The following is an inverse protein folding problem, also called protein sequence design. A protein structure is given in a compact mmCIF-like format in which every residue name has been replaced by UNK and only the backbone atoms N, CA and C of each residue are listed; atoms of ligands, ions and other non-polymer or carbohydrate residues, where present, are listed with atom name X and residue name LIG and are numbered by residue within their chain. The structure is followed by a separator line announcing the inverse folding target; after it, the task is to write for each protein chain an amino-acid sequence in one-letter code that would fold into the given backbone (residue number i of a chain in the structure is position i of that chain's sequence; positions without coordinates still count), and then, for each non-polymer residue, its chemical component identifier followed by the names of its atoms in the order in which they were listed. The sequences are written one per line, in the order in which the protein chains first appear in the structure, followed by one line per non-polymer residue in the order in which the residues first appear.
data_IF_739120501796
#
_entry.id   IF_739120501796
#
_cell.length_a   1.000
_cell.length_b   1.000
_cell.length_c   1.000
_cell.angle_alpha   90.00
_cell.angle_beta   90.00
_cell.angle_gamma   90.00
#
_symmetry.space_group_name_H-M   'P 1'
#
loop_
_entity.id
_entity.type
_entity.pdbx_description
1 polymer ?
#
# COMPACT_ATOMS: atom_id res chain seq x y z
N UNK A 1 6.22 30.84 20.25
CA UNK A 1 5.21 30.17 20.44
C UNK A 1 6.12 28.62 19.74
N UNK A 2 5.87 27.79 21.05
CA UNK A 2 6.32 26.35 20.73
C UNK A 2 6.09 25.68 19.60
N UNK A 3 6.17 25.15 18.57
CA UNK A 3 5.87 24.32 17.61
C UNK A 3 5.11 22.83 18.35
N UNK A 4 3.96 22.59 18.02
CA UNK A 4 3.34 21.11 18.40
C UNK A 4 4.60 19.67 18.16
N UNK A 5 4.34 19.06 18.84
CA UNK A 5 5.67 18.16 18.93
C UNK A 5 4.66 17.03 17.57
N UNK A 6 5.25 16.18 17.39
CA UNK A 6 4.80 15.52 15.72
C UNK A 6 4.05 14.14 16.86
N UNK A 7 4.21 14.04 17.81
CA UNK A 7 3.12 12.85 18.81
C UNK A 7 1.90 13.78 18.85
N UNK A 8 1.85 14.89 19.08
CA UNK A 8 0.52 15.70 19.52
C UNK A 8 -0.29 15.99 17.98
N UNK A 9 0.52 15.92 16.84
CA UNK A 9 -0.10 16.16 15.60
C UNK A 9 -0.42 14.45 14.99
N UNK A 10 0.23 13.37 15.28
CA UNK A 10 0.42 12.23 15.14
C UNK A 10 -1.33 12.16 15.69
N UNK A 11 -1.94 12.20 16.89
CA UNK A 11 -3.07 12.10 18.04
C UNK A 11 -4.15 12.56 17.23
N UNK A 12 -3.69 13.95 16.69
CA UNK A 12 -4.99 14.98 15.95
C UNK A 12 -4.96 14.02 14.66
N UNK A 13 -4.39 14.01 13.81
CA UNK A 13 -4.32 13.49 12.31
C UNK A 13 -5.54 11.77 12.51
N UNK A 14 -4.85 10.71 13.86
CA UNK A 14 -5.16 9.51 14.22
C UNK A 14 -6.51 9.81 14.19
N UNK A 15 -7.22 11.24 14.92
CA UNK A 15 -8.76 10.87 15.26
C UNK A 15 -9.67 11.25 13.84
N UNK A 16 -9.29 11.92 12.71
CA UNK A 16 -9.46 11.81 11.19
C UNK A 16 -9.11 10.55 10.58
N UNK A 17 -8.70 9.05 11.30
CA UNK A 17 -8.28 8.03 10.29
C UNK A 17 -9.35 7.44 9.30
N UNK A 18 -10.54 8.13 10.00
CA UNK A 18 -11.43 7.44 9.32
C UNK A 18 -12.19 8.08 8.11
N UNK A 19 -11.90 9.27 8.17
CA UNK A 19 -12.19 10.62 7.31
C UNK A 19 -10.99 10.67 6.48
N UNK A 20 -10.60 9.76 5.43
CA UNK A 20 -9.39 9.96 4.29
C UNK A 20 -9.64 11.66 3.34
N UNK A 21 -10.88 12.19 3.24
CA UNK A 21 -10.52 13.17 2.38
C UNK A 21 -10.24 14.62 3.62
N UNK A 22 -10.77 14.21 4.70
CA UNK A 22 -9.71 15.42 5.75
C UNK A 22 -8.83 15.33 6.10
N UNK A 23 -8.04 13.98 6.29
CA UNK A 23 -6.85 13.61 6.14
C UNK A 23 -5.82 13.72 5.27
N UNK A 24 -6.44 13.51 3.99
CA UNK A 24 -5.52 14.03 2.34
C UNK A 24 -5.28 15.68 2.59
N UNK A 25 -6.02 16.17 3.16
CA UNK A 25 -6.19 17.64 3.21
C UNK A 25 -4.92 17.72 4.16
N UNK A 26 -4.85 17.75 5.24
CA UNK A 26 -4.51 17.68 5.93
C UNK A 26 -2.26 17.92 5.56
N UNK A 27 -2.60 16.37 4.63
CA UNK A 27 -1.12 16.01 3.87
C UNK A 27 -0.07 16.90 2.92
N UNK A 28 -1.49 18.43 2.53
CA UNK A 28 -1.15 19.27 1.80
C UNK A 28 -0.69 20.73 2.28
N UNK A 29 -0.78 20.14 3.59
CA UNK A 29 -0.51 21.89 4.43
C UNK A 29 1.25 21.76 4.53
N UNK A 30 1.80 21.17 4.65
CA UNK A 30 3.49 21.28 5.26
C UNK A 30 3.91 19.99 5.12
N UNK A 31 5.36 20.13 4.81
CA UNK A 31 6.20 18.50 4.58
C UNK A 31 6.13 17.72 6.35
N UNK A 32 5.98 18.76 7.43
CA UNK A 32 5.76 17.54 8.54
C UNK A 32 4.38 16.99 8.67
N UNK A 33 3.36 17.88 8.35
CA UNK A 33 2.07 17.39 8.29
C UNK A 33 1.95 16.24 7.15
N UNK A 34 2.12 16.30 6.01
CA UNK A 34 2.50 15.38 5.39
C UNK A 34 3.08 13.90 5.07
N UNK A 35 4.28 14.26 5.97
CA UNK A 35 4.65 12.68 6.44
C UNK A 35 4.07 12.06 8.02
N UNK A 36 3.66 12.84 8.56
CA UNK A 36 2.58 12.12 9.82
C UNK A 36 1.47 11.66 8.92
N UNK A 37 1.14 12.22 8.40
CA UNK A 37 -0.92 11.59 7.87
C UNK A 37 -0.30 10.67 6.63
N UNK A 38 0.98 10.60 5.95
CA UNK A 38 0.72 9.40 4.93
C UNK A 38 1.20 7.81 5.52
N UNK A 39 2.36 8.02 6.96
CA UNK A 39 2.05 7.29 7.67
C UNK A 39 0.43 6.37 8.45
N UNK A 40 -0.02 7.71 8.63
CA UNK A 40 -1.53 7.22 9.02
C UNK A 40 -2.17 6.79 7.93
N UNK A 41 -2.47 7.39 6.88
CA UNK A 41 -3.27 6.71 5.89
C UNK A 41 -2.42 5.16 5.45
N UNK A 42 -1.61 4.82 5.64
CA UNK A 42 -0.74 3.78 4.89
C UNK A 42 -0.97 2.59 5.82
N UNK A 43 -0.86 2.96 7.18
CA UNK A 43 -0.81 2.22 8.36
C UNK A 43 -2.31 0.85 8.45
N UNK A 44 -3.38 1.39 7.46
CA UNK A 44 -4.42 0.96 7.79
C UNK A 44 -5.17 0.74 6.33
N UNK A 45 -4.37 0.09 4.99
CA UNK A 45 -5.20 0.99 3.70
C UNK A 45 -6.62 0.60 3.83
N UNK A 46 -7.16 -0.92 4.53
CA UNK A 46 -8.15 -1.68 3.95
C UNK A 46 -8.67 -1.16 2.78
N UNK A 47 -10.30 -1.04 2.22
CA UNK A 47 -10.63 -0.54 1.31
C UNK A 47 -9.88 0.33 0.28
N UNK A 48 -8.98 0.91 0.50
CA UNK A 48 -8.52 1.57 -0.48
C UNK A 48 -7.49 1.14 -0.95
N UNK A 49 -6.91 -0.22 -0.29
CA UNK A 49 -5.93 -0.67 -0.90
C UNK A 49 -6.56 -1.52 -2.57
N UNK A 50 -7.88 -1.79 -2.82
CA UNK A 50 -8.49 -1.57 -4.00
C UNK A 50 -7.89 -0.66 -5.30
N UNK A 51 -7.62 0.19 -4.99
CA UNK A 51 -7.06 1.46 -5.70
C UNK A 51 -6.13 0.64 -6.09
N UNK A 52 -6.22 0.80 -8.07
CA UNK A 52 -4.99 0.85 -8.79
C UNK A 52 -3.92 1.29 -8.58
N UNK A 53 -3.90 2.59 -8.26
CA UNK A 53 -3.07 3.76 -7.76
C UNK A 53 -2.07 2.78 -6.52
N UNK A 54 -3.19 2.73 -5.46
CA UNK A 54 -1.91 1.62 -4.07
C UNK A 54 -1.18 0.69 -4.50
N UNK A 55 -1.65 -0.34 -5.76
CA UNK A 55 -1.09 -1.80 -6.05
C UNK A 55 -0.01 -1.26 -7.30
N UNK A 56 0.12 0.05 -7.95
CA UNK A 56 1.01 0.32 -8.87
C UNK A 56 2.31 0.96 -7.89
N UNK A 57 1.97 1.59 -6.44
CA UNK A 57 2.84 1.86 -5.98
C UNK A 57 3.73 0.64 -4.78
N UNK A 58 2.67 -0.26 -4.72
CA UNK A 58 3.29 -1.54 -4.42
C UNK A 58 4.21 -1.75 -4.89
N UNK A 59 3.48 -2.67 -6.60
CA UNK A 59 4.36 -2.89 -7.34
C UNK A 59 5.75 -2.12 -7.73
N UNK A 60 6.17 -0.93 -7.42
CA UNK A 60 7.21 0.44 -7.70
C UNK A 60 8.16 -0.34 -6.16
N UNK A 61 7.31 -0.93 -5.68
CA UNK A 61 8.52 -1.42 -4.09
C UNK A 61 9.13 -3.16 -4.15
N UNK A 62 8.92 -3.33 -4.91
CA UNK A 62 9.56 -4.96 -5.42
C UNK A 62 10.73 -4.48 -5.89
N UNK A 63 11.55 -5.76 -4.91
CA UNK A 63 12.58 -5.68 -5.63
C UNK A 63 13.12 -6.90 -6.41
N UNK A 64 14.07 -7.09 -7.06
CA UNK A 64 14.54 -8.27 -8.50
C UNK A 64 14.07 -9.47 -7.91
N UNK A 65 14.59 -10.22 -7.00
CA UNK A 65 13.71 -11.11 -6.31
C UNK A 65 12.15 -11.36 -6.25
N UNK A 66 11.84 -10.70 -6.06
CA UNK A 66 9.93 -10.74 -5.98
C UNK A 66 9.71 -10.51 -7.00
N UNK A 67 9.87 -9.74 -8.01
CA UNK A 67 9.87 -9.67 -9.38
C UNK A 67 9.91 -11.12 -10.59
N UNK A 68 10.65 -12.10 -9.76
CA UNK A 68 11.27 -13.49 -10.51
C UNK A 68 9.54 -13.76 -10.90
N UNK A 69 9.04 -14.16 -10.23
CA UNK A 69 7.65 -15.00 -10.73
C UNK A 69 6.68 -14.38 -11.57
N UNK A 70 7.31 -12.79 -11.95
CA UNK A 70 6.46 -12.15 -12.92
C UNK A 70 7.28 -12.01 -14.20
N UNK A 71 7.74 -12.71 -14.22
CA UNK A 71 8.93 -13.20 -15.32
C UNK A 71 8.04 -13.67 -16.56
N UNK A 72 7.14 -14.91 -16.40
CA UNK A 72 7.36 -15.85 -16.99
C UNK A 72 5.23 -15.18 -17.65
N UNK A 73 4.69 -14.64 -17.29
CA UNK A 73 3.55 -13.54 -17.21
C UNK A 73 3.93 -12.27 -18.51
N UNK A 74 5.27 -12.12 -18.71
CA UNK A 74 5.64 -11.02 -19.48
C UNK A 74 4.88 -9.74 -19.11
N UNK A 75 4.95 -8.83 -17.97
CA UNK A 75 3.85 -8.07 -17.90
C UNK A 75 5.15 -6.71 -17.79
N UNK A 76 4.30 -5.56 -18.57
CA UNK A 76 5.39 -4.03 -17.96
C UNK A 76 5.00 -3.73 -16.88
N UNK A 77 6.14 -4.06 -15.68
CA UNK A 77 6.04 -3.80 -14.92
C UNK A 77 5.48 -1.72 -14.79
N UNK A 78 5.07 -1.22 -13.76
CA UNK A 78 5.28 0.38 -14.21
C UNK A 78 6.57 0.68 -13.49
N UNK A 79 7.02 1.47 -14.91
CA UNK A 79 8.37 2.21 -14.95
C UNK A 79 8.41 4.01 -14.56
N UNK A 80 8.37 4.04 -13.08
CA UNK A 80 8.51 5.58 -12.81
C UNK A 80 9.41 5.46 -11.62
N UNK A 81 9.61 6.70 -11.32
CA UNK A 81 10.37 7.38 -10.05
C UNK A 81 10.17 6.71 -8.63
N UNK A 82 10.49 6.25 -8.28
CA UNK A 82 11.14 6.02 -6.68
C UNK A 82 10.26 6.35 -6.16
N UNK A 83 8.66 5.81 -5.71
CA UNK A 83 8.03 6.87 -4.24
C UNK A 83 8.75 7.46 -3.43
N UNK A 84 7.92 8.06 -3.03
CA UNK A 84 9.36 9.66 -2.37
C UNK A 84 9.04 8.90 -0.35
N UNK A 85 8.07 8.15 -0.29
CA UNK A 85 7.97 7.26 0.65
C UNK A 85 8.20 6.13 0.96
N UNK A 86 9.05 5.33 1.47
CA UNK A 86 8.96 3.88 1.82
C UNK A 86 7.83 2.95 2.04
N UNK A 87 6.76 4.03 1.43
CA UNK A 87 5.20 3.64 2.04
C UNK A 87 4.79 2.16 2.70
N UNK A 88 5.47 1.20 2.26
CA UNK A 88 5.28 -0.32 2.47
C UNK A 88 5.72 -0.31 4.43
N UNK A 89 6.77 0.29 4.41
CA UNK A 89 6.91 0.35 6.14
C UNK A 89 6.24 1.04 6.77
N UNK A 90 5.14 1.26 6.61
CA UNK A 90 3.74 2.31 7.50
C UNK A 90 2.83 0.73 7.77
N UNK A 91 2.79 0.08 6.84
CA UNK A 91 1.97 -0.98 6.82
C UNK A 91 2.25 -1.53 7.65
N UNK A 92 0.54 -1.70 8.39
CA UNK A 92 0.66 -2.92 9.85
C UNK A 92 -0.27 -3.80 9.48
N UNK A 93 -1.71 -3.79 8.81
CA UNK A 93 -2.74 -4.71 7.89
C UNK A 93 -2.90 -4.34 6.74
N UNK A 94 -2.87 -5.78 6.34
CA UNK A 94 -3.12 -6.02 5.23
C UNK A 94 -4.62 -6.94 5.22
N UNK A 95 -5.63 -7.15 4.24
CA UNK A 95 -6.94 -7.73 4.10
C UNK A 95 -7.34 -8.39 2.57
N UNK A 96 -8.28 -9.18 2.33
CA UNK A 96 -8.85 -9.58 1.34
C UNK A 96 -9.04 -8.41 0.22
N UNK A 97 -9.07 -7.32 0.36
CA UNK A 97 -9.35 -6.14 -0.38
C UNK A 97 -8.26 -6.14 -1.24
N UNK A 98 -6.67 -6.80 -0.67
CA UNK A 98 -5.46 -6.68 -1.87
C UNK A 98 -5.88 -7.64 -3.19
N UNK A 99 -6.60 -8.46 -3.14
CA UNK A 99 -6.85 -9.48 -4.11
C UNK A 99 -7.55 -8.58 -4.95
N UNK A 100 -8.77 -7.83 -4.64
CA UNK A 100 -9.51 -7.27 -5.29
C UNK A 100 -8.72 -5.78 -5.94
N UNK A 101 -8.15 -5.15 -5.58
CA UNK A 101 -7.00 -4.28 -5.89
C UNK A 101 -5.98 -4.68 -7.01
N UNK A 102 -5.63 -6.04 -7.06
CA UNK A 102 -4.74 -6.92 -7.81
C UNK A 102 -5.64 -7.16 -8.96
N UNK A 103 -6.62 -7.09 -8.60
CA UNK A 103 -7.51 -7.40 -10.47
C UNK A 103 -8.31 -6.29 -11.02
N UNK A 104 -8.28 -5.59 -10.17
CA UNK A 104 -8.80 -3.77 -10.72
C UNK A 104 -7.54 -3.73 -11.42
N UNK A 105 -5.81 -3.53 -11.29
CA UNK A 105 -4.97 -3.05 -11.46
C UNK A 105 -4.76 -3.91 -12.87
N UNK A 106 -4.68 -5.02 -13.06
CA UNK A 106 -4.66 -6.00 -13.88
C UNK A 106 -5.50 -5.75 -15.22
N UNK A 107 -6.86 -5.03 -15.01
CA UNK A 107 -8.15 -5.21 -15.94
C UNK A 107 -8.47 -5.87 -16.59
N UNK A 108 -8.91 -7.29 -15.58
CA UNK A 108 -10.20 -8.21 -15.42
C UNK A 108 -9.37 -9.27 -16.79
N UNK A 109 -8.97 -9.02 -17.65
CA UNK A 109 -7.81 -9.46 -19.12
C UNK A 109 -6.58 -10.30 -18.64
N UNK A 110 -6.54 -10.62 -17.69
CA UNK A 110 -5.61 -11.74 -17.54
C UNK A 110 -5.73 -12.52 -16.35
N UNK A 111 -5.52 -14.18 -16.72
CA UNK A 111 -5.97 -15.13 -15.87
C UNK A 111 -5.37 -14.94 -14.53
N UNK A 112 -6.01 -15.94 -13.34
CA UNK A 112 -5.97 -16.15 -12.38
C UNK A 112 -4.65 -16.41 -11.92
N UNK A 113 -3.61 -17.04 -13.03
CA UNK A 113 -2.38 -17.47 -12.45
C UNK A 113 -1.72 -15.99 -12.13
N UNK A 114 -1.69 -15.23 -13.20
CA UNK A 114 -1.00 -13.83 -12.71
C UNK A 114 -1.25 -13.15 -11.62
N UNK A 115 -2.51 -13.18 -11.35
CA UNK A 115 -3.63 -12.54 -9.82
C UNK A 115 -2.79 -13.03 -8.75
N UNK A 116 -2.54 -14.31 -9.08
CA UNK A 116 -1.66 -15.50 -8.20
C UNK A 116 -0.54 -14.44 -7.31
N UNK A 117 0.29 -15.02 -9.12
CA UNK A 117 2.01 -14.54 -8.95
C UNK A 117 2.03 -13.25 -8.55
N UNK A 118 1.18 -12.35 -8.58
CA UNK A 118 1.29 -10.65 -8.34
C UNK A 118 0.96 -10.65 -6.55
N UNK A 119 0.19 -11.40 -6.31
CA UNK A 119 -0.25 -11.52 -4.69
C UNK A 119 0.79 -11.69 -3.89
N UNK A 120 1.73 -12.90 -4.37
CA UNK A 120 2.76 -13.41 -3.82
C UNK A 120 3.62 -12.64 -3.81
N UNK A 121 3.77 -11.75 -4.91
CA UNK A 121 5.25 -10.76 -4.91
C UNK A 121 5.02 -9.82 -4.13
N UNK A 122 3.52 -9.50 -3.84
CA UNK A 122 3.12 -7.97 -2.47
C UNK A 122 3.24 -8.98 -1.35
N UNK A 123 2.84 -10.23 -0.83
CA UNK A 123 2.83 -10.78 0.22
C UNK A 123 4.65 -11.00 0.40
N UNK A 124 5.59 -10.92 -0.15
CA UNK A 124 6.94 -10.77 0.18
C UNK A 124 7.24 -9.60 0.55
N UNK A 125 7.07 -8.99 -0.38
CA UNK A 125 7.37 -7.43 -0.19
C UNK A 125 6.60 -6.65 1.28
N UNK A 126 5.69 -7.34 1.76
CA UNK A 126 5.10 -7.20 2.94
C UNK A 126 5.99 -7.84 4.49
N UNK A 127 6.07 -9.04 4.25
CA UNK A 127 7.05 -9.74 4.90
C UNK A 127 8.43 -9.72 5.22
N UNK A 128 9.17 -9.04 3.70
CA UNK A 128 10.18 -8.08 3.51
C UNK A 128 10.47 -6.52 4.58
N UNK A 129 9.37 -5.91 4.60
CA UNK A 129 9.49 -4.37 4.38
C UNK A 129 8.25 -3.43 5.53
N UNK A 130 7.74 -4.50 5.87
CA UNK A 130 6.49 -3.71 6.80
C UNK A 130 6.67 -4.15 8.06
N UNK A 131 5.96 -3.49 8.93
CA UNK A 131 5.61 -3.92 10.18
C UNK A 131 4.41 -4.71 10.88
N UNK A 132 3.91 -5.94 9.74
CA UNK A 132 2.71 -6.25 9.70
C UNK A 132 2.71 -7.07 11.15
N UNK A 133 1.56 -6.58 11.36
CA UNK A 133 1.07 -7.39 12.79
C UNK A 133 -0.59 -8.17 12.74
N UNK A 134 -0.53 -7.91 11.54
CA UNK A 134 -2.23 -9.26 11.31
C UNK A 134 -2.44 -8.88 9.36
N UNK A 135 -2.17 -10.13 8.84
CA UNK A 135 -2.32 -10.79 7.61
C UNK A 135 -3.23 -11.62 8.18
N UNK A 136 -4.34 -11.19 6.93
CA UNK A 136 -6.25 -11.83 6.65
C UNK A 136 -6.02 -11.85 5.22
N UNK A 137 -5.90 -13.22 5.00
CA UNK A 137 -6.21 -13.90 3.63
C UNK A 137 -7.07 -14.71 3.60
N UNK A 138 -8.13 -14.44 3.22
CA UNK A 138 -9.35 -15.40 2.69
C UNK A 138 -8.75 -15.71 1.75
N UNK A 139 -8.20 -17.03 1.50
CA UNK A 139 -7.94 -17.59 0.08
C UNK A 139 -9.48 -18.44 -0.23
N UNK A 140 -10.14 -17.79 -1.06
CA UNK A 140 -11.66 -18.01 -1.73
C UNK A 140 -11.40 -18.70 -3.14
N UNK A 141 -10.21 -19.59 -3.14
CA UNK A 141 -10.00 -20.96 -4.31
C UNK A 141 -9.52 -22.32 -3.59
N UNK A 142 -10.58 -23.12 -3.13
CA UNK A 142 -10.58 -24.28 -3.03
C UNK A 142 -12.15 -24.85 -3.47
#
# INVERSE_FOLDING_TARGET
MKPLSNECYYIIFNYFRHNYKNLFSCALVNRQWCRIVISILWSKPGHHIKNKKLIKILLLSLNEEEQVQLIPFKITLPNCPKPLFKYTNYITSVNDDLSEGVRNWIRYKKGHELEYAIEQCLILLFLRTSKLKHLSLKWTYL
#
